data_IF_541049863039
#
_entry.id   IF_541049863039
#
_cell.length_a   1.000
_cell.length_b   1.000
_cell.length_c   1.000
_cell.angle_alpha   90.00
_cell.angle_beta   90.00
_cell.angle_gamma   90.00
#
_symmetry.space_group_name_H-M   'P 1'
#
loop_
_entity.id
_entity.type
_entity.pdbx_description
1 polymer ?
#
# COMPACT_ATOMS: atom_id res chain seq x y z
N UNK A 1 32.05 27.75 -54.36
CA UNK A 1 30.69 27.78 -54.40
C UNK A 1 30.49 26.26 -53.65
N UNK A 2 30.17 26.10 -52.81
CA UNK A 2 28.87 26.49 -52.15
C UNK A 2 28.71 26.08 -50.16
N UNK A 3 28.71 26.89 -49.77
CA UNK A 3 28.57 26.73 -48.43
C UNK A 3 27.28 26.25 -48.06
N UNK A 4 26.77 25.14 -47.58
CA UNK A 4 25.59 25.34 -46.78
C UNK A 4 25.55 24.38 -45.32
N UNK A 5 26.18 24.71 -44.06
CA UNK A 5 25.47 25.18 -42.93
C UNK A 5 23.90 25.10 -43.09
N UNK A 6 22.84 24.62 -41.66
CA UNK A 6 22.12 24.57 -41.57
C UNK A 6 22.07 22.59 -41.41
N UNK A 7 21.18 22.53 -40.54
CA UNK A 7 20.98 22.27 -38.75
C UNK A 7 21.03 21.78 -37.79
N UNK A 8 21.71 22.29 -37.02
CA UNK A 8 21.58 21.82 -35.58
C UNK A 8 19.73 21.29 -35.44
N UNK A 9 19.30 20.22 -35.76
CA UNK A 9 18.14 20.15 -35.27
C UNK A 9 18.62 19.75 -33.40
N UNK A 10 18.36 21.10 -33.11
CA UNK A 10 17.71 20.98 -31.48
C UNK A 10 16.84 19.92 -30.97
N UNK A 11 17.07 19.06 -30.62
CA UNK A 11 16.18 18.22 -30.16
C UNK A 11 16.22 19.02 -28.74
N UNK A 12 14.79 20.04 -28.48
CA UNK A 12 14.25 20.68 -27.82
C UNK A 12 13.60 19.26 -27.02
N UNK A 13 14.25 18.38 -25.77
CA UNK A 13 13.65 17.59 -25.08
C UNK A 13 12.64 18.40 -24.52
N UNK A 14 11.60 18.26 -24.55
CA UNK A 14 10.47 19.13 -23.92
C UNK A 14 10.27 17.50 -22.69
N UNK A 15 10.73 17.74 -21.56
CA UNK A 15 10.76 17.52 -20.33
C UNK A 15 9.59 17.62 -19.90
N UNK A 16 8.53 16.86 -20.57
CA UNK A 16 7.37 16.70 -19.92
C UNK A 16 7.24 16.28 -18.73
N UNK A 17 7.26 17.33 -17.18
CA UNK A 17 6.70 17.24 -16.11
C UNK A 17 5.38 16.54 -16.41
N UNK A 18 4.57 15.50 -16.97
CA UNK A 18 3.59 14.84 -16.77
C UNK A 18 3.51 14.00 -15.11
N UNK A 19 3.24 14.27 -14.11
CA UNK A 19 2.90 13.11 -13.38
C UNK A 19 2.21 12.14 -13.86
N UNK A 20 2.55 10.94 -13.23
CA UNK A 20 2.40 9.78 -13.84
C UNK A 20 0.22 9.91 -13.57
N UNK A 21 -0.11 8.90 -14.71
CA UNK A 21 -1.15 8.46 -14.02
C UNK A 21 -1.62 7.62 -13.10
N UNK A 22 -2.96 7.79 -12.65
CA UNK A 22 -3.19 6.72 -11.57
C UNK A 22 -3.50 5.23 -11.71
N UNK A 23 -3.37 4.79 -12.92
CA UNK A 23 -2.87 3.22 -13.47
C UNK A 23 -1.73 3.56 -13.33
N UNK A 24 -0.70 4.10 -13.81
CA UNK A 24 0.71 4.24 -14.31
C UNK A 24 1.15 3.85 -12.62
N UNK A 25 1.16 5.06 -11.69
CA UNK A 25 1.15 5.10 -10.14
C UNK A 25 0.59 3.60 -9.83
N UNK A 26 -0.12 3.05 -9.88
CA UNK A 26 -0.57 1.64 -9.55
C UNK A 26 0.63 0.55 -9.54
N UNK A 27 0.47 0.33 -10.60
CA UNK A 27 1.72 -0.12 -11.20
C UNK A 27 3.06 0.02 -10.96
N UNK A 28 3.63 0.99 -10.71
CA UNK A 28 4.65 1.41 -10.20
C UNK A 28 4.84 0.74 -8.56
N UNK A 29 3.56 1.50 -7.74
CA UNK A 29 3.65 0.78 -6.72
C UNK A 29 3.87 -0.82 -6.33
N UNK A 30 2.93 -1.23 -7.23
CA UNK A 30 2.85 -2.89 -7.38
C UNK A 30 4.50 -3.65 -7.63
N UNK A 31 5.01 -3.03 -8.75
CA UNK A 31 6.63 -3.47 -8.75
C UNK A 31 7.52 -3.18 -7.48
N UNK A 32 6.90 -2.08 -6.97
CA UNK A 32 8.23 -1.39 -5.51
C UNK A 32 7.81 -2.91 -4.30
N UNK A 33 6.40 -2.78 -4.30
CA UNK A 33 6.07 -4.37 -3.56
C UNK A 33 6.36 -5.27 -3.61
N UNK A 34 6.48 -5.80 -4.96
CA UNK A 34 6.81 -7.14 -5.38
C UNK A 34 8.47 -6.84 -5.22
N UNK A 35 9.39 -5.94 -5.79
CA UNK A 35 10.29 -6.04 -5.30
C UNK A 35 10.94 -6.10 -4.04
N UNK A 36 10.19 -5.32 -3.17
CA UNK A 36 10.50 -5.63 -1.43
C UNK A 36 10.40 -7.07 -1.18
N UNK A 37 9.16 -7.36 -1.56
CA UNK A 37 8.86 -9.14 -1.26
C UNK A 37 9.63 -9.82 -1.80
N UNK A 38 10.17 -10.24 -3.29
CA UNK A 38 11.58 -10.35 -3.63
C UNK A 38 12.72 -10.57 -3.00
N UNK A 39 13.06 -9.18 -2.27
CA UNK A 39 14.14 -8.84 -1.70
C UNK A 39 14.74 -9.43 -0.64
N UNK A 40 13.42 -9.66 0.31
CA UNK A 40 13.05 -10.06 1.36
C UNK A 40 12.89 -11.74 1.81
N UNK A 41 13.07 -12.03 0.62
CA UNK A 41 11.88 -13.60 0.45
C UNK A 41 10.81 -14.24 0.28
N UNK A 42 10.36 -12.67 0.67
CA UNK A 42 8.85 -13.52 0.49
C UNK A 42 7.53 -13.71 -0.27
N UNK A 43 6.82 -14.79 0.23
CA UNK A 43 5.76 -15.21 -0.46
C UNK A 43 4.45 -14.57 -0.51
N UNK A 44 3.73 -14.01 -1.31
CA UNK A 44 2.69 -13.14 -0.86
C UNK A 44 1.57 -13.62 -1.83
N UNK A 45 0.62 -13.58 -1.50
CA UNK A 45 -0.72 -13.41 -2.09
C UNK A 45 -1.00 -12.28 -2.65
N UNK A 46 -1.50 -11.72 -3.49
CA UNK A 46 -2.38 -10.41 -4.21
C UNK A 46 -3.88 -10.84 -4.67
N UNK A 47 -4.46 -9.55 -4.77
CA UNK A 47 -5.94 -9.25 -5.03
C UNK A 47 -5.91 -8.75 -6.62
N UNK A 48 -7.22 -8.50 -7.17
CA UNK A 48 -6.92 -7.42 -8.15
C UNK A 48 -7.22 -6.21 -8.25
N UNK A 49 -7.32 -5.76 -6.81
CA UNK A 49 -6.73 -4.42 -6.60
C UNK A 49 -5.15 -4.34 -6.37
N UNK A 50 -4.81 -4.78 -6.40
CA UNK A 50 -2.75 -4.86 -6.16
C UNK A 50 -2.61 -4.99 -5.16
N UNK A 51 -3.35 -5.15 -3.97
CA UNK A 51 -3.35 -5.53 -2.64
C UNK A 51 -2.05 -6.79 -2.29
N UNK A 52 -0.87 -6.73 -1.76
CA UNK A 52 -0.72 -7.74 -1.13
C UNK A 52 -0.52 -8.12 0.09
N UNK A 53 -0.87 -9.69 0.29
CA UNK A 53 -0.91 -9.93 2.06
C UNK A 53 -0.01 -11.53 2.16
N UNK A 54 0.07 -11.49 2.91
CA UNK A 54 0.62 -13.05 4.04
C UNK A 54 -0.16 -12.77 5.15
N UNK A 55 -0.72 -14.11 5.07
CA UNK A 55 -1.67 -14.46 6.22
C UNK A 55 -0.61 -15.37 7.29
N UNK A 56 0.05 -14.87 8.42
CA UNK A 56 1.11 -15.04 9.35
C UNK A 56 0.77 -15.84 10.68
N UNK A 57 -0.85 -15.75 10.72
CA UNK A 57 -1.86 -16.48 11.82
C UNK A 57 -2.90 -16.74 11.05
N UNK A 58 -3.45 -18.00 11.06
CA UNK A 58 -5.02 -18.15 10.36
C UNK A 58 -6.48 -17.70 10.95
N UNK A 59 -5.69 -17.48 12.62
CA UNK A 59 -7.50 -17.09 13.55
C UNK A 59 -8.18 -18.64 13.53
N UNK A 60 -9.10 -18.28 14.36
CA UNK A 60 -10.35 -19.39 14.51
C UNK A 60 -11.75 -19.24 14.31
N UNK A 61 -12.35 -18.02 14.50
CA UNK A 61 -13.25 -17.48 14.41
C UNK A 61 -13.28 -17.22 12.75
N UNK A 62 -15.14 -16.51 13.10
CA UNK A 62 -15.09 -16.21 11.39
C UNK A 62 -14.47 -14.96 10.60
N UNK A 63 -14.84 -14.15 9.82
CA UNK A 63 -14.67 -12.91 9.26
C UNK A 63 -15.83 -12.12 9.44
N UNK A 64 -14.59 -10.66 9.73
CA UNK A 64 -15.47 -9.65 9.64
C UNK A 64 -16.77 -9.35 8.05
N UNK A 65 -17.32 -8.75 8.43
CA UNK A 65 -18.15 -8.12 7.15
C UNK A 65 -17.72 -6.93 6.71
N UNK A 66 -17.82 -5.98 6.09
CA UNK A 66 -17.55 -4.86 5.49
C UNK A 66 -17.81 -3.59 6.02
N UNK A 67 -18.68 -3.87 6.93
CA UNK A 67 -19.30 -3.04 7.82
C UNK A 67 -19.28 -2.59 9.35
N UNK A 68 -18.78 -3.87 9.87
CA UNK A 68 -18.26 -4.40 11.47
C UNK A 68 -17.41 -3.28 11.84
N UNK A 69 -17.89 -3.54 13.24
CA UNK A 69 -16.91 -2.23 14.09
C UNK A 69 -15.77 -3.50 14.52
N UNK A 70 -14.18 -3.43 13.89
CA UNK A 70 -12.95 -3.78 14.25
C UNK A 70 -12.30 -3.65 14.90
N UNK A 71 -11.70 -4.76 16.28
CA UNK A 71 -10.74 -4.16 16.97
C UNK A 71 -9.28 -4.85 16.63
N UNK A 72 -8.39 -3.83 16.68
CA UNK A 72 -6.98 -4.33 16.19
C UNK A 72 -5.76 -4.14 17.24
N UNK A 73 -4.48 -4.77 16.67
CA UNK A 73 -3.35 -4.57 16.95
C UNK A 73 -3.13 -3.99 15.54
N UNK A 74 -2.13 -3.07 15.32
CA UNK A 74 -1.75 -2.72 13.97
C UNK A 74 -0.18 -2.15 14.38
N UNK A 75 1.01 -2.33 13.50
CA UNK A 75 1.81 -1.37 12.98
C UNK A 75 1.32 -1.02 11.73
N UNK A 76 2.16 0.77 11.40
CA UNK A 76 2.02 0.90 9.99
C UNK A 76 3.24 1.64 9.72
N UNK A 77 4.06 0.89 8.63
CA UNK A 77 5.35 1.51 8.03
C UNK A 77 4.98 1.95 6.74
N UNK A 78 5.96 2.77 6.49
CA UNK A 78 6.43 3.40 4.82
C UNK A 78 7.09 1.89 4.05
N UNK A 79 6.54 1.69 3.19
CA UNK A 79 7.50 0.44 2.30
C UNK A 79 8.77 0.57 1.93
N UNK A 80 9.36 1.84 1.83
CA UNK A 80 10.42 2.95 1.53
C UNK A 80 11.41 2.31 2.40
N UNK A 81 11.17 2.61 3.47
CA UNK A 81 12.53 2.44 4.46
C UNK A 81 11.95 1.74 5.69
N UNK A 82 10.86 1.01 5.78
CA UNK A 82 10.32 0.57 7.02
C UNK A 82 10.02 1.66 8.26
N UNK A 83 9.88 2.47 8.15
CA UNK A 83 9.57 3.52 9.27
C UNK A 83 8.28 3.32 9.51
N UNK A 84 8.13 3.49 11.02
CA UNK A 84 6.91 3.32 11.46
C UNK A 84 6.25 4.44 11.62
N UNK A 85 5.22 4.96 11.13
CA UNK A 85 4.55 6.06 11.02
C UNK A 85 2.96 6.28 12.12
N UNK A 86 2.29 5.18 12.54
CA UNK A 86 1.27 4.90 13.18
C UNK A 86 0.93 3.25 13.46
N UNK A 87 1.14 3.21 15.17
CA UNK A 87 0.89 1.97 15.65
C UNK A 87 -0.45 1.52 16.94
N UNK A 88 -0.49 0.77 17.43
CA UNK A 88 -1.39 0.60 18.55
C UNK A 88 -0.05 0.48 19.64
N UNK A 89 -0.50 1.31 20.38
CA UNK A 89 -0.25 1.71 21.91
C UNK A 89 -0.99 0.93 23.14
N UNK A 90 -0.52 -0.08 23.63
CA UNK A 90 -0.70 -0.30 24.61
C UNK A 90 -2.38 -1.45 24.76
N UNK A 91 -3.40 -0.94 24.65
CA UNK A 91 -5.27 -1.40 24.45
C UNK A 91 -5.28 -1.59 23.13
N UNK A 92 -5.72 -2.75 22.01
CA UNK A 92 -6.24 -2.81 21.02
C UNK A 92 -7.39 -2.05 20.36
N UNK A 93 -7.05 -1.09 19.48
CA UNK A 93 -8.00 0.06 19.10
C UNK A 93 -8.78 -0.30 18.56
N UNK A 94 -10.34 0.46 17.88
CA UNK A 94 -11.39 -0.47 17.84
C UNK A 94 -12.01 0.72 16.82
N UNK A 95 -12.24 0.82 15.10
CA UNK A 95 -12.54 1.50 14.42
C UNK A 95 -13.86 0.78 13.59
N UNK A 96 -14.61 1.64 13.14
CA UNK A 96 -15.96 1.28 11.93
C UNK A 96 -15.04 1.23 10.62
N UNK A 97 -15.00 -0.33 10.38
CA UNK A 97 -14.48 -0.09 9.21
C UNK A 97 -14.06 0.53 8.01
N UNK A 98 -15.96 0.78 7.60
CA UNK A 98 -16.05 1.28 6.23
C UNK A 98 -15.81 3.02 5.96
N UNK A 99 -14.68 3.02 7.42
CA UNK A 99 -14.22 4.11 7.22
C UNK A 99 -12.91 4.43 7.51
N UNK A 100 -12.36 3.35 6.89
CA UNK A 100 -10.95 3.47 7.12
C UNK A 100 -10.34 3.03 5.94
N UNK A 101 -8.78 2.89 5.20
CA UNK A 101 -8.54 2.95 3.94
C UNK A 101 -8.77 2.06 2.90
N UNK A 102 -9.04 2.07 2.03
CA UNK A 102 -9.46 0.82 1.35
C UNK A 102 -8.70 -0.40 1.56
N UNK A 103 -7.54 -0.37 1.25
CA UNK A 103 -6.91 -1.62 1.93
C UNK A 103 -6.75 -2.34 3.04
N UNK A 104 -7.45 -1.63 4.13
CA UNK A 104 -7.70 -1.94 5.35
C UNK A 104 -9.27 -2.60 5.31
N UNK A 105 -10.15 -2.00 4.15
CA UNK A 105 -11.76 -2.47 4.00
C UNK A 105 -11.40 -4.07 3.49
N UNK A 106 -10.52 -4.42 2.16
CA UNK A 106 -9.93 -5.22 1.37
C UNK A 106 -9.68 -6.26 2.49
N UNK A 107 -8.30 -5.80 3.03
CA UNK A 107 -7.55 -6.64 3.71
C UNK A 107 -8.14 -7.40 5.08
N UNK A 108 -8.27 -6.64 5.77
CA UNK A 108 -8.69 -7.44 6.98
C UNK A 108 -10.16 -8.66 7.16
N UNK A 109 -10.79 -8.18 6.28
CA UNK A 109 -12.08 -9.47 6.19
C UNK A 109 -11.24 -10.42 5.99
N UNK A 110 -10.18 -10.76 4.70
CA UNK A 110 -8.98 -11.91 5.03
C UNK A 110 -8.47 -12.38 6.23
N UNK A 111 -9.11 -11.64 7.18
CA UNK A 111 -8.08 -12.52 8.28
C UNK A 111 -9.54 -13.38 8.99
N UNK A 112 -9.23 -14.10 9.66
CA UNK A 112 -10.12 -14.85 10.49
C UNK A 112 -10.12 -13.90 12.31
N UNK A 113 -11.16 -13.78 13.11
CA UNK A 113 -10.69 -13.18 14.40
C UNK A 113 -10.01 -14.10 15.12
N UNK A 114 -8.79 -13.42 15.65
CA UNK A 114 -7.58 -13.97 16.22
C UNK A 114 -6.45 -13.92 15.01
N UNK A 115 -6.66 -14.12 13.96
CA UNK A 115 -5.92 -14.12 12.66
C UNK A 115 -4.87 -13.03 12.94
N UNK A 116 -4.07 -13.19 12.46
CA UNK A 116 -2.71 -11.87 11.56
C UNK A 116 -2.09 -12.01 10.66
N UNK A 117 -1.82 -11.14 9.86
CA UNK A 117 -1.06 -10.77 8.98
C UNK A 117 -0.40 -9.37 7.92
N UNK A 118 0.18 -9.66 7.39
CA UNK A 118 1.03 -8.55 6.78
C UNK A 118 0.51 -8.10 5.81
N UNK A 119 0.07 -6.68 5.22
CA UNK A 119 -0.33 -6.41 4.13
C UNK A 119 0.20 -5.50 3.62
N UNK A 120 0.53 -5.63 2.22
CA UNK A 120 1.56 -4.67 1.69
C UNK A 120 0.30 -3.64 0.36
N UNK A 121 0.32 -2.30 0.68
CA UNK A 121 -0.72 -1.54 0.57
C UNK A 121 -0.24 -1.02 -0.75
N UNK A 122 -0.71 -0.77 -2.11
CA UNK A 122 -0.35 0.20 -3.07
C UNK A 122 -0.98 1.48 -2.61
N UNK A 123 -0.58 2.99 -2.93
CA UNK A 123 -0.86 4.09 -2.46
C UNK A 123 -2.10 4.48 -2.66
N UNK A 124 -2.37 3.53 -4.03
CA UNK A 124 -4.19 4.39 -4.58
C UNK A 124 -5.40 3.54 -3.65
N UNK A 125 -4.74 2.74 -2.66
CA UNK A 125 -5.82 1.73 -1.92
C UNK A 125 -5.40 2.36 0.05
N UNK A 126 -4.23 3.58 -0.27
CA UNK A 126 -4.39 3.42 0.86
C UNK A 126 -4.22 5.65 0.72
N UNK A 127 -3.18 6.61 0.91
CA UNK A 127 -3.48 7.82 1.09
C UNK A 127 -3.17 8.71 -0.54
N UNK A 128 -3.18 8.10 -1.84
CA UNK A 128 -3.04 8.26 -2.60
C UNK A 128 -1.90 9.66 -2.83
N UNK A 129 -2.40 10.52 -4.12
CA UNK A 129 -1.22 11.19 -3.85
C UNK A 129 -1.53 12.32 -3.53
N UNK A 130 -2.17 12.74 -2.38
CA UNK A 130 -1.87 13.50 -1.82
C UNK A 130 -1.28 13.26 -0.26
N UNK A 131 -0.80 11.91 0.38
CA UNK A 131 -0.34 11.91 1.57
C UNK A 131 -1.31 12.08 2.46
N UNK A 132 -0.54 12.02 3.52
CA UNK A 132 -1.47 12.26 5.36
C UNK A 132 -0.26 12.57 6.30
N UNK A 133 -0.04 13.44 6.85
CA UNK A 133 0.86 13.88 7.83
C UNK A 133 1.99 13.10 7.06
N UNK A 134 3.00 12.38 8.29
CA UNK A 134 4.53 11.63 7.86
C UNK A 134 4.15 10.93 6.75
N UNK A 135 3.06 10.22 6.07
CA UNK A 135 2.99 9.63 5.02
C UNK A 135 2.95 10.45 3.28
N UNK A 136 4.06 10.31 2.78
CA UNK A 136 4.44 11.02 1.77
C UNK A 136 3.38 10.60 0.16
N UNK A 137 3.16 11.72 -0.28
CA UNK A 137 2.63 11.53 -1.37
C UNK A 137 2.45 9.77 -2.24
N UNK A 138 1.72 9.29 -2.88
CA UNK A 138 2.65 8.05 -3.52
C UNK A 138 2.88 6.82 -2.49
N UNK A 139 2.79 7.10 -1.69
CA UNK A 139 3.69 6.15 -0.95
C UNK A 139 3.17 4.51 -0.43
N UNK A 140 3.42 3.56 -1.35
CA UNK A 140 2.85 2.61 -0.79
C UNK A 140 3.59 1.93 1.12
N UNK A 141 2.46 1.51 1.54
CA UNK A 141 2.18 1.16 3.10
C UNK A 141 2.59 -0.67 3.24
N UNK A 142 3.09 -0.80 4.43
CA UNK A 142 3.19 -2.18 4.88
C UNK A 142 2.77 -2.50 6.08
N UNK A 143 1.35 -2.68 6.48
CA UNK A 143 0.58 -3.41 8.05
C UNK A 143 0.46 -4.52 8.44
N UNK A 144 1.50 -4.33 9.54
CA UNK A 144 1.13 -5.82 10.57
C UNK A 144 -0.08 -5.66 11.17
N UNK A 145 -0.75 -6.88 10.73
CA UNK A 145 -2.64 -6.74 12.06
C UNK A 145 -2.91 -7.52 12.44
N UNK A 146 -3.25 -7.65 13.67
CA UNK A 146 -3.85 -8.55 14.28
C UNK A 146 -5.55 -8.15 14.59
N UNK A 147 -6.08 -9.15 13.79
CA UNK A 147 -7.64 -8.96 14.34
C UNK A 147 -7.65 -9.49 15.69
N UNK A 148 -8.29 -8.59 16.79
CA UNK A 148 -8.59 -9.43 17.79
C UNK A 148 -10.09 -9.87 18.03
N UNK A 149 -11.06 -8.70 17.09
CA UNK A 149 -12.52 -9.08 17.69
C UNK A 149 -13.16 -8.21 16.30
N UNK A 150 -14.59 -8.29 16.32
CA UNK A 150 -15.22 -7.44 15.24
C UNK A 150 -16.70 -7.99 15.52
#
# INVERSE_FOLDING_TARGET
MRYLLFALCGFLIFSCEKGLTDEQQLQADIEKIENYLADHNLTAQSTASGLHYIITTEGTGGHPASNSTVTVNYIGKLLKNEKVFDQTTGTPNTFPLANLIVGWQEGIPLLKKGGKGTFFIPSALGYGPSGSGDIPANAPLIFEIELVNF
#
